data_IF_886669004900
#
_entry.id   IF_886669004900
#
_cell.length_a   1.000
_cell.length_b   1.000
_cell.length_c   1.000
_cell.angle_alpha   90.00
_cell.angle_beta   90.00
_cell.angle_gamma   90.00
#
_symmetry.space_group_name_H-M   'P 1'
#
loop_
_entity.id
_entity.type
_entity.pdbx_description
1 polymer ?
#
# COMPACT_ATOMS: atom_id res chain seq x y z
N UNK A 1 23.63 6.12 -22.97
CA UNK A 1 22.13 6.89 -24.18
C UNK A 1 22.04 6.83 -25.28
N UNK A 2 23.25 6.49 -26.41
CA UNK A 2 23.33 6.04 -27.56
C UNK A 2 22.40 4.87 -27.49
N UNK A 3 22.83 3.84 -26.92
CA UNK A 3 21.94 2.71 -26.79
C UNK A 3 20.33 2.21 -26.62
N UNK A 4 19.77 3.91 -26.62
CA UNK A 4 18.40 3.82 -26.08
C UNK A 4 17.65 4.68 -27.16
N UNK A 5 18.34 5.09 -28.25
CA UNK A 5 17.90 5.47 -29.57
C UNK A 5 16.92 4.98 -30.35
N UNK A 6 16.86 3.82 -30.68
CA UNK A 6 15.58 3.16 -31.57
C UNK A 6 14.92 3.41 -30.19
N UNK A 7 14.30 3.43 -29.19
CA UNK A 7 13.97 3.41 -28.27
C UNK A 7 12.80 4.86 -28.26
N UNK A 8 13.87 6.11 -27.75
CA UNK A 8 13.48 7.36 -28.08
C UNK A 8 12.92 7.71 -29.70
N UNK A 9 13.80 7.27 -30.59
CA UNK A 9 12.90 7.60 -31.49
C UNK A 9 11.56 6.72 -32.02
N UNK A 10 11.22 5.56 -31.94
CA UNK A 10 10.00 4.77 -31.44
C UNK A 10 8.95 5.29 -30.39
N UNK A 11 9.20 6.32 -29.88
CA UNK A 11 8.14 7.09 -28.66
C UNK A 11 8.15 8.60 -29.08
N UNK A 12 8.66 9.31 -29.94
CA UNK A 12 8.53 10.22 -30.46
C UNK A 12 7.83 10.30 -31.69
N UNK A 13 8.44 9.12 -32.58
CA UNK A 13 7.29 9.04 -33.22
C UNK A 13 5.73 8.07 -33.36
N UNK A 14 5.57 7.18 -32.99
CA UNK A 14 4.78 6.62 -32.25
C UNK A 14 3.80 6.55 -31.17
N UNK A 15 4.54 7.42 -30.23
CA UNK A 15 4.04 7.21 -28.93
C UNK A 15 3.56 6.23 -28.74
N UNK A 16 4.22 4.74 -28.49
CA UNK A 16 3.74 3.51 -28.03
C UNK A 16 3.63 3.18 -26.59
N UNK A 17 4.04 4.06 -26.00
CA UNK A 17 4.66 3.77 -24.60
C UNK A 17 2.95 4.03 -23.80
N UNK A 18 2.69 5.29 -24.23
CA UNK A 18 1.09 5.82 -23.89
C UNK A 18 -0.13 5.06 -23.94
N UNK A 19 0.15 4.29 -25.23
CA UNK A 19 -1.45 3.41 -25.57
C UNK A 19 -0.81 1.99 -24.89
N UNK A 20 0.07 1.65 -24.50
CA UNK A 20 1.18 0.31 -24.30
C UNK A 20 0.09 0.65 -22.15
N UNK A 21 0.61 0.88 -21.69
CA UNK A 21 0.62 1.84 -20.58
C UNK A 21 -1.06 1.18 -20.12
N UNK A 22 -1.82 2.40 -21.11
CA UNK A 22 -3.14 2.45 -20.89
C UNK A 22 -3.72 1.42 -20.91
N UNK A 23 -3.76 0.61 -22.22
CA UNK A 23 -4.67 -0.98 -21.97
C UNK A 23 -4.00 -1.78 -21.12
N UNK A 24 -2.31 -1.83 -20.24
CA UNK A 24 -2.62 -2.45 -19.19
C UNK A 24 -3.11 -2.37 -17.94
N UNK A 25 -3.26 -0.34 -17.73
CA UNK A 25 -3.83 -0.16 -16.89
C UNK A 25 -5.48 -0.21 -16.79
N UNK A 26 -6.04 -0.48 -17.69
CA UNK A 26 -7.41 -0.57 -18.10
C UNK A 26 -7.83 -2.08 -17.75
N UNK A 27 -6.54 -2.68 -17.83
CA UNK A 27 -7.13 -4.24 -17.60
C UNK A 27 -6.65 -4.90 -16.07
N UNK A 28 -5.96 -3.90 -15.42
CA UNK A 28 -5.11 -4.11 -13.81
C UNK A 28 -6.49 -3.18 -13.02
N UNK A 29 -7.33 -2.18 -13.37
CA UNK A 29 -7.95 -1.40 -12.83
C UNK A 29 -9.38 -2.18 -12.60
N UNK A 30 -9.69 -3.25 -12.80
CA UNK A 30 -10.23 -4.59 -12.82
C UNK A 30 -10.24 -5.06 -10.96
N UNK A 31 -9.13 -5.39 -11.13
CA UNK A 31 -9.02 -5.89 -9.89
C UNK A 31 -7.45 -5.55 -9.29
N UNK A 32 -6.95 -4.03 -9.24
CA UNK A 32 -6.17 -3.41 -7.99
C UNK A 32 -6.48 -1.90 -8.84
N UNK A 33 -5.46 -1.45 -8.18
CA UNK A 33 -5.46 0.48 -8.21
C UNK A 33 -4.49 0.94 -9.01
N UNK A 34 -4.88 1.21 -10.09
CA UNK A 34 -3.62 1.21 -10.96
C UNK A 34 -3.24 2.79 -10.39
N UNK A 35 -1.93 3.02 -10.66
CA UNK A 35 -1.28 4.24 -9.90
C UNK A 35 -0.49 5.24 -11.22
N UNK A 36 -0.15 5.03 -12.03
CA UNK A 36 0.43 5.28 -13.31
C UNK A 36 -0.86 5.83 -14.36
N UNK A 37 -0.14 7.04 -15.07
CA UNK A 37 -0.70 7.94 -16.17
C UNK A 37 0.12 8.05 -17.00
N UNK A 38 0.41 7.33 -18.00
CA UNK A 38 1.27 8.03 -19.29
C UNK A 38 0.80 9.34 -20.19
N UNK A 39 1.81 10.12 -20.45
CA UNK A 39 1.65 11.22 -21.23
C UNK A 39 1.76 10.43 -22.92
N UNK A 40 1.48 11.38 -23.67
CA UNK A 40 1.33 11.00 -25.38
C UNK A 40 2.92 11.25 -25.67
N UNK A 41 4.37 11.82 -24.94
CA UNK A 41 5.08 11.66 -25.19
C UNK A 41 6.37 11.55 -23.97
N UNK A 42 6.52 10.58 -23.30
CA UNK A 42 6.82 10.48 -22.17
C UNK A 42 8.47 10.38 -22.33
N UNK A 43 8.86 11.50 -22.59
CA UNK A 43 9.94 11.62 -22.59
C UNK A 43 10.17 13.53 -21.96
N UNK A 44 11.70 13.55 -21.77
CA UNK A 44 12.34 15.17 -21.48
C UNK A 44 12.99 15.64 -21.91
N UNK A 45 13.02 16.37 -22.02
CA UNK A 45 14.73 17.30 -23.09
C UNK A 45 15.49 18.12 -21.72
N UNK A 46 16.89 18.00 -22.20
CA UNK A 46 17.84 18.10 -21.20
C UNK A 46 18.39 19.21 -21.82
N UNK A 47 18.69 20.62 -21.44
CA UNK A 47 19.90 21.20 -21.96
C UNK A 47 19.81 22.53 -20.80
N UNK A 48 21.45 22.97 -20.12
CA UNK A 48 21.79 23.88 -19.46
C UNK A 48 21.23 23.55 -18.36
N UNK A 49 21.30 22.26 -17.31
CA UNK A 49 20.57 22.18 -16.37
C UNK A 49 18.95 22.29 -16.16
N UNK A 50 18.15 22.19 -17.30
CA UNK A 50 17.18 22.27 -17.51
C UNK A 50 16.44 20.64 -17.75
N UNK A 51 15.15 20.36 -16.98
CA UNK A 51 13.93 19.47 -17.43
C UNK A 51 13.00 19.22 -17.92
N UNK A 52 12.93 19.26 -19.46
CA UNK A 52 11.49 20.16 -19.75
C UNK A 52 10.88 18.91 -20.32
N UNK A 53 9.51 19.07 -20.11
CA UNK A 53 8.55 18.19 -21.44
C UNK A 53 8.85 18.26 -22.71
N UNK A 54 8.80 17.68 -23.48
CA UNK A 54 9.06 17.21 -24.90
C UNK A 54 6.84 17.33 -25.12
N UNK A 55 6.94 17.97 -25.91
CA UNK A 55 5.27 17.63 -26.06
C UNK A 55 4.95 17.97 -27.97
N UNK A 56 4.10 17.18 -28.15
CA UNK A 56 3.62 16.66 -29.46
C UNK A 56 2.78 18.79 -29.97
N UNK A 57 3.02 18.84 -31.16
CA UNK A 57 2.20 19.93 -32.02
C UNK A 57 2.20 20.00 -33.36
N UNK A 58 0.97 19.42 -33.31
CA UNK A 58 0.85 18.90 -35.05
C UNK A 58 1.70 17.82 -35.26
N UNK A 59 2.93 18.22 -36.66
CA UNK A 59 3.78 16.95 -36.86
C UNK A 59 5.02 17.71 -36.26
N UNK A 60 5.35 18.68 -35.38
CA UNK A 60 5.93 19.54 -34.66
C UNK A 60 6.56 18.88 -33.41
N UNK A 61 7.26 19.04 -32.33
CA UNK A 61 7.60 19.07 -31.55
C UNK A 61 7.63 20.40 -30.67
N UNK A 62 7.55 20.36 -29.40
CA UNK A 62 7.84 21.68 -29.26
C UNK A 62 8.26 21.25 -27.26
N UNK A 63 9.12 22.22 -26.84
CA UNK A 63 9.76 22.02 -25.18
C UNK A 63 9.54 23.54 -25.00
N UNK A 64 8.13 23.85 -24.36
CA UNK A 64 7.58 25.09 -24.23
C UNK A 64 7.75 25.96 -23.08
N UNK A 65 8.85 25.74 -21.80
CA UNK A 65 9.74 26.53 -21.07
C UNK A 65 11.02 27.08 -21.17
N UNK A 66 11.50 26.72 -22.68
CA UNK A 66 12.86 26.57 -23.43
C UNK A 66 12.42 27.51 -24.57
N UNK A 67 11.41 27.83 -25.15
CA UNK A 67 10.94 28.32 -26.43
C UNK A 67 11.49 27.65 -27.38
N UNK A 68 11.97 26.34 -27.33
CA UNK A 68 12.18 24.99 -28.53
C UNK A 68 10.78 24.56 -29.50
N UNK A 69 11.09 24.21 -30.30
CA UNK A 69 10.70 23.93 -31.43
C UNK A 69 11.53 22.82 -32.65
N UNK A 70 10.99 21.53 -32.57
CA UNK A 70 11.73 21.25 -33.11
C UNK A 70 10.62 20.59 -34.79
N UNK A 71 11.22 20.47 -36.26
CA UNK A 71 10.53 20.00 -37.00
C UNK A 71 10.64 18.20 -36.09
N UNK A 72 9.42 17.51 -37.35
CA UNK A 72 9.82 15.54 -37.24
C UNK A 72 11.46 15.70 -37.47
N UNK A 73 12.59 15.59 -38.53
CA UNK A 73 13.50 15.74 -39.34
C UNK A 73 14.44 16.10 -38.30
N UNK A 74 14.17 17.26 -37.78
CA UNK A 74 15.23 18.00 -36.83
C UNK A 74 14.79 17.74 -35.58
N UNK A 75 14.11 17.02 -34.83
CA UNK A 75 13.95 16.10 -33.55
C UNK A 75 14.46 14.94 -33.79
N UNK A 76 14.76 13.95 -34.68
CA UNK A 76 15.76 12.99 -34.65
C UNK A 76 16.73 12.93 -35.29
N UNK A 77 17.33 13.95 -35.99
CA UNK A 77 18.61 14.18 -36.08
C UNK A 77 18.92 14.78 -34.86
N UNK A 78 18.38 15.66 -33.60
CA UNK A 78 19.04 15.99 -32.51
C UNK A 78 18.92 14.70 -31.61
N UNK A 79 18.10 13.42 -31.71
CA UNK A 79 18.36 12.56 -30.66
C UNK A 79 19.91 11.94 -31.12
N UNK A 80 20.05 11.83 -32.56
CA UNK A 80 21.60 11.16 -33.03
C UNK A 80 22.66 12.15 -32.60
N UNK A 81 22.72 13.35 -32.73
CA UNK A 81 23.58 14.01 -32.53
C UNK A 81 23.92 14.10 -30.66
N UNK A 82 22.50 14.37 -30.21
CA UNK A 82 22.41 14.60 -28.99
C UNK A 82 22.01 13.45 -28.10
N UNK A 83 21.89 12.47 -27.84
CA UNK A 83 21.43 11.89 -27.22
C UNK A 83 20.93 11.59 -25.93
N UNK A 84 22.24 12.33 -25.08
CA UNK A 84 22.43 12.80 -23.46
C UNK A 84 21.54 13.81 -23.43
N UNK A 85 20.79 15.06 -24.27
CA UNK A 85 19.65 15.96 -24.16
C UNK A 85 18.10 14.76 -23.65
N UNK A 86 17.88 13.67 -24.03
CA UNK A 86 17.00 13.24 -23.83
C UNK A 86 16.68 12.40 -22.90
N UNK A 87 15.96 12.49 -21.43
CA UNK A 87 15.78 11.33 -20.54
C UNK A 87 14.50 10.81 -20.39
N UNK A 88 14.14 9.66 -20.04
CA UNK A 88 12.88 9.24 -19.85
C UNK A 88 12.17 9.45 -18.48
N UNK A 89 10.54 9.51 -18.56
CA UNK A 89 10.15 9.50 -17.28
C UNK A 89 9.57 8.09 -16.75
N UNK A 90 8.85 8.05 -15.76
CA UNK A 90 8.41 7.07 -14.60
C UNK A 90 8.15 5.31 -15.81
N UNK A 91 7.25 5.88 -16.78
CA UNK A 91 7.10 4.60 -17.99
C UNK A 91 8.23 4.45 -19.53
N UNK A 92 9.10 4.98 -19.22
CA UNK A 92 10.30 4.95 -19.83
C UNK A 92 11.56 4.39 -19.41
N UNK A 93 11.45 4.88 -17.70
CA UNK A 93 12.91 4.93 -17.02
C UNK A 93 13.23 3.31 -16.84
N UNK A 94 12.03 2.25 -16.61
CA UNK A 94 12.24 1.07 -16.42
C UNK A 94 12.92 0.68 -17.40
N UNK A 95 12.66 0.43 -18.92
CA UNK A 95 13.09 0.47 -19.98
C UNK A 95 14.14 0.83 -20.39
N UNK A 96 14.70 1.95 -20.05
CA UNK A 96 15.65 2.69 -20.51
C UNK A 96 16.57 1.87 -19.77
N UNK A 97 16.58 1.41 -18.04
CA UNK A 97 17.45 0.55 -17.16
C UNK A 97 17.67 -0.71 -17.80
N UNK A 98 16.99 -1.32 -17.86
CA UNK A 98 16.79 -2.76 -18.73
C UNK A 98 17.98 -2.90 -20.24
N UNK A 99 17.74 -1.79 -20.50
CA UNK A 99 18.66 -1.81 -22.01
C UNK A 99 19.66 -1.20 -21.82
N UNK A 100 20.46 -0.21 -20.79
CA UNK A 100 21.74 -0.26 -19.95
C UNK A 100 22.25 -1.08 -19.11
N UNK A 101 21.43 -1.31 -18.28
CA UNK A 101 22.07 -2.65 -17.56
C UNK A 101 21.47 -3.82 -17.60
N UNK A 102 21.06 -4.80 -18.43
CA UNK A 102 19.88 -5.49 -18.90
C UNK A 102 20.30 -6.99 -16.86
N UNK A 103 18.75 -6.55 -16.53
CA UNK A 103 19.06 -7.62 -15.17
C UNK A 103 18.24 -8.68 -15.28
N UNK A 104 18.30 -9.62 -14.58
CA UNK A 104 17.50 -10.96 -13.92
C UNK A 104 16.07 -10.58 -13.39
N UNK A 105 16.33 -9.20 -12.38
CA UNK A 105 15.61 -9.01 -11.60
C UNK A 105 15.17 -7.36 -11.41
N UNK A 106 14.29 -6.88 -10.72
CA UNK A 106 14.27 -5.46 -9.99
C UNK A 106 13.53 -5.56 -8.78
N UNK A 107 14.57 -5.10 -8.01
CA UNK A 107 14.19 -4.98 -6.34
C UNK A 107 13.59 -3.39 -6.17
N UNK A 108 12.26 -3.54 -5.97
CA UNK A 108 11.16 -2.53 -5.42
C UNK A 108 10.51 -2.64 -5.03
N UNK A 109 9.83 -1.69 -4.02
CA UNK A 109 8.59 -1.38 -3.30
C UNK A 109 7.62 -1.23 -3.06
N UNK A 110 6.54 -1.92 -2.45
CA UNK A 110 5.07 -2.10 -3.17
C UNK A 110 4.35 -1.08 -3.89
N UNK A 111 4.74 0.49 -3.95
CA UNK A 111 4.65 1.06 -4.43
C UNK A 111 4.81 0.82 -5.78
N UNK A 112 6.40 0.81 -5.84
CA UNK A 112 7.09 0.69 -7.19
C UNK A 112 6.66 -0.41 -8.19
N UNK A 113 6.95 -1.81 -7.81
CA UNK A 113 6.01 -2.69 -8.14
C UNK A 113 4.49 -2.61 -8.49
N UNK A 114 3.95 -2.08 -8.19
CA UNK A 114 2.89 -1.31 -8.37
C UNK A 114 2.23 -0.69 -9.88
N UNK A 115 3.04 -0.21 -10.12
CA UNK A 115 3.43 0.65 -11.33
C UNK A 115 4.32 -0.15 -12.60
N UNK A 116 5.18 -1.01 -11.90
CA UNK A 116 6.15 -1.48 -12.93
C UNK A 116 5.12 -2.75 -13.56
N UNK A 117 3.95 -3.34 -12.94
CA UNK A 117 2.60 -4.43 -13.34
C UNK A 117 2.61 -3.62 -14.48
N UNK A 118 2.01 -2.09 -14.37
CA UNK A 118 1.47 -1.45 -15.20
C UNK A 118 2.39 -1.37 -16.96
N UNK A 119 3.77 -1.87 -16.94
CA UNK A 119 4.78 -1.26 -17.79
C UNK A 119 4.76 -2.59 -18.84
N UNK A 120 4.32 -3.67 -18.37
CA UNK A 120 4.85 -4.58 -18.91
C UNK A 120 4.34 -5.09 -20.67
N UNK A 121 3.48 -4.62 -20.93
CA UNK A 121 3.42 -3.94 -22.26
C UNK A 121 4.34 -3.17 -22.91
N UNK A 122 4.96 -2.05 -21.89
CA UNK A 122 5.71 -1.50 -22.90
C UNK A 122 7.06 -1.64 -22.78
N UNK A 123 7.49 -2.68 -21.73
CA UNK A 123 8.81 -3.46 -22.27
C UNK A 123 8.53 -4.33 -23.73
N UNK A 124 7.60 -5.15 -23.67
CA UNK A 124 7.45 -6.08 -24.80
C UNK A 124 7.44 -5.24 -26.04
N UNK A 125 7.09 -3.72 -26.04
CA UNK A 125 6.38 -3.14 -27.78
C UNK A 125 7.90 -2.52 -27.88
N UNK A 126 8.84 -2.38 -26.17
CA UNK A 126 10.09 -1.59 -26.74
C UNK A 126 11.02 -2.50 -27.18
N UNK A 127 10.58 -4.16 -26.69
CA UNK A 127 11.69 -5.43 -27.33
C UNK A 127 13.00 -5.06 -26.13
N UNK A 128 12.28 -4.91 -25.08
CA UNK A 128 13.26 -4.74 -23.86
C UNK A 128 12.90 -6.30 -23.11
N UNK A 129 13.75 -6.81 -22.17
CA UNK A 129 13.34 -8.21 -21.81
C UNK A 129 12.38 -7.95 -20.30
N UNK A 130 11.84 -7.86 -19.93
CA UNK A 130 10.79 -7.57 -18.57
C UNK A 130 10.97 -8.26 -17.48
N UNK A 131 11.84 -7.47 -16.42
CA UNK A 131 12.82 -8.45 -15.21
C UNK A 131 11.74 -8.77 -14.54
N UNK A 132 11.98 -10.12 -13.08
CA UNK A 132 11.67 -10.21 -12.17
C UNK A 132 10.92 -9.29 -11.41
N UNK A 133 9.79 -9.51 -11.39
CA UNK A 133 9.58 -8.40 -10.06
C UNK A 133 9.66 -9.14 -8.77
N UNK A 134 10.52 -8.46 -7.59
CA UNK A 134 10.84 -8.79 -6.54
C UNK A 134 10.15 -7.59 -5.39
N UNK A 135 9.82 -8.03 -4.35
CA UNK A 135 9.18 -6.77 -3.34
C UNK A 135 10.98 -6.89 -2.33
N UNK A 136 11.39 -6.16 -2.54
CA UNK A 136 12.12 -5.31 -1.22
C UNK A 136 11.92 -5.90 0.09
N UNK A 137 13.36 -6.40 1.12
CA UNK A 137 12.74 -6.60 2.00
C UNK A 137 11.93 -5.28 2.96
N UNK A 138 11.56 -5.58 3.95
CA UNK A 138 10.96 -4.78 4.76
C UNK A 138 11.27 -4.35 6.02
N UNK A 139 11.43 -3.31 6.79
CA UNK A 139 11.47 -4.15 8.53
C UNK A 139 11.04 -2.77 9.31
N UNK A 140 10.54 -3.51 10.10
CA UNK A 140 10.57 -2.58 11.51
C UNK A 140 11.44 -2.59 12.55
N UNK A 141 12.16 -0.99 12.79
CA UNK A 141 12.85 -1.67 14.04
C UNK A 141 12.53 -1.36 15.17
N UNK A 142 12.84 -2.18 15.93
CA UNK A 142 12.45 -2.22 17.57
C UNK A 142 13.03 -1.96 18.40
N UNK A 143 13.19 -1.53 19.28
CA UNK A 143 14.31 -1.31 20.79
C UNK A 143 13.76 -1.93 21.73
N UNK A 144 14.20 -2.65 22.35
CA UNK A 144 14.22 -3.25 23.64
C UNK A 144 12.91 -3.04 24.47
N UNK A 145 13.22 -1.64 24.66
CA UNK A 145 11.76 -1.07 25.22
C UNK A 145 10.60 -0.86 24.99
N UNK A 146 10.38 -0.74 23.69
CA UNK A 146 9.12 -0.94 22.88
C UNK A 146 8.82 -2.50 22.91
N UNK A 147 9.46 -3.15 22.51
CA UNK A 147 9.05 -4.72 22.99
C UNK A 147 8.97 -5.14 24.27
N UNK A 148 9.51 -4.93 25.40
CA UNK A 148 8.65 -4.83 26.77
C UNK A 148 7.61 -4.43 26.85
N UNK A 149 7.06 -3.11 26.48
CA UNK A 149 5.49 -2.36 26.20
C UNK A 149 4.98 -3.33 26.02
N UNK A 150 4.89 -3.82 24.62
CA UNK A 150 4.23 -4.30 23.77
C UNK A 150 3.51 -6.10 24.48
N UNK A 151 4.78 -6.61 25.28
CA UNK A 151 4.43 -7.77 26.19
C UNK A 151 3.66 -7.65 27.62
N UNK A 152 4.28 -6.30 27.91
CA UNK A 152 3.28 -5.80 29.27
C UNK A 152 2.03 -5.76 28.63
N UNK A 153 1.44 -4.87 27.94
CA UNK A 153 -0.17 -4.85 27.03
C UNK A 153 -0.82 -6.44 26.77
N UNK A 154 -0.02 -7.53 26.39
CA UNK A 154 -0.53 -8.39 25.97
C UNK A 154 -0.45 -8.70 24.60
N UNK A 155 -0.03 -7.57 24.21
CA UNK A 155 -0.36 -7.84 22.29
C UNK A 155 0.41 -8.36 21.63
N UNK A 156 -0.02 -9.00 20.48
CA UNK A 156 1.50 -9.76 19.67
C UNK A 156 2.07 -8.55 18.82
N UNK A 157 3.30 -9.04 18.19
CA UNK A 157 3.89 -8.33 16.98
C UNK A 157 2.86 -8.28 15.96
N UNK A 158 2.21 -9.82 15.38
CA UNK A 158 1.48 -9.36 14.30
C UNK A 158 0.06 -8.66 14.39
N UNK A 159 -0.30 -8.20 15.51
CA UNK A 159 -1.55 -7.67 16.12
C UNK A 159 -1.24 -5.49 15.87
N UNK A 160 0.25 -5.53 16.23
CA UNK A 160 0.58 -4.35 15.40
C UNK A 160 -0.04 -3.66 14.14
N UNK A 161 -0.10 -4.73 12.98
CA UNK A 161 -0.55 -4.24 11.94
C UNK A 161 -2.05 -3.87 11.30
N UNK A 162 -2.60 -3.98 12.54
CA UNK A 162 -3.95 -4.33 12.71
C UNK A 162 -4.65 -2.75 12.81
N UNK A 163 -5.54 -2.35 13.25
CA UNK A 163 -5.78 -0.94 13.50
C UNK A 163 -5.71 -0.71 14.96
N UNK A 164 -5.29 0.63 15.46
CA UNK A 164 -5.51 0.64 17.16
C UNK A 164 -6.90 0.06 17.57
N UNK A 165 -8.07 0.45 17.02
CA UNK A 165 -9.08 0.25 17.44
C UNK A 165 -9.60 -1.53 17.79
N UNK A 166 -8.96 -2.47 17.13
CA UNK A 166 -9.17 -3.37 16.83
C UNK A 166 -7.97 -4.15 17.94
N UNK A 167 -6.78 -3.46 18.07
CA UNK A 167 -5.83 -3.52 19.25
C UNK A 167 -6.71 -4.09 20.85
N UNK A 168 -7.26 -2.99 20.54
CA UNK A 168 -7.68 -1.98 22.10
C UNK A 168 -9.15 -3.06 21.83
N UNK A 169 -10.31 -3.39 21.07
CA UNK A 169 -10.75 -4.33 21.29
C UNK A 169 -10.79 -5.71 21.89
N UNK A 170 -9.14 -6.16 21.09
CA UNK A 170 -9.13 -7.67 21.55
C UNK A 170 -8.34 -7.59 23.42
N UNK A 171 -7.46 -6.37 22.74
CA UNK A 171 -7.14 -6.16 24.88
C UNK A 171 -8.10 -6.11 25.78
N UNK A 172 -9.45 -5.51 25.81
CA UNK A 172 -10.27 -5.47 26.21
C UNK A 172 -11.00 -6.79 26.90
N UNK A 173 -11.40 -7.30 25.77
CA UNK A 173 -11.89 -8.82 25.64
C UNK A 173 -11.23 -9.87 26.90
N UNK A 174 -9.25 -9.91 26.04
CA UNK A 174 -8.98 -10.77 26.96
C UNK A 174 -8.19 -10.90 28.49
N UNK A 175 -8.36 -8.95 28.71
CA UNK A 175 -7.45 -8.67 29.95
C UNK A 175 -9.11 -8.44 31.07
N UNK A 176 -10.62 -8.09 30.43
CA UNK A 176 -11.58 -8.03 31.16
C UNK A 176 -12.08 -9.27 32.14
N UNK A 177 -11.94 -9.10 33.26
CA UNK A 177 -12.62 -10.20 34.47
C UNK A 177 -14.18 -9.86 34.16
N UNK A 178 -14.99 -8.75 33.34
CA UNK A 178 -16.34 -9.07 33.29
C UNK A 178 -16.69 -9.55 31.58
N UNK A 179 -18.24 -10.07 32.20
CA UNK A 179 -18.89 -10.60 31.00
C UNK A 179 -19.26 -9.24 29.71
N UNK A 180 -18.90 -9.50 28.97
CA UNK A 180 -18.48 -8.33 27.49
C UNK A 180 -19.82 -8.76 26.44
N UNK A 181 -19.34 -9.86 26.80
CA UNK A 181 -20.46 -10.61 25.50
C UNK A 181 -21.72 -10.90 26.15
N UNK A 182 -23.13 -10.64 25.64
CA UNK A 182 -24.18 -10.93 26.13
C UNK A 182 -24.90 -12.14 24.71
N UNK A 183 -24.31 -13.53 24.28
CA UNK A 183 -24.48 -14.42 23.60
C UNK A 183 -25.21 -15.19 24.03
N UNK A 184 -25.05 -15.69 25.46
CA UNK A 184 -26.17 -16.75 26.05
C UNK A 184 -27.44 -16.21 26.50
N UNK A 185 -27.40 -15.00 26.47
CA UNK A 185 -28.57 -14.10 26.97
C UNK A 185 -29.41 -13.95 25.53
N UNK A 186 -29.11 -13.83 24.37
CA UNK A 186 -29.37 -13.81 23.28
C UNK A 186 -30.00 -14.94 22.79
N UNK A 187 -29.01 -16.12 23.10
CA UNK A 187 -29.40 -17.24 22.84
C UNK A 187 -30.83 -17.70 23.36
N UNK A 188 -31.18 -17.15 25.13
CA UNK A 188 -32.06 -17.21 25.74
C UNK A 188 -33.53 -16.78 25.08
N UNK A 189 -33.09 -15.38 25.32
CA UNK A 189 -33.89 -14.60 24.13
C UNK A 189 -34.33 -15.09 22.97
N UNK A 190 -34.05 -15.76 22.19
CA UNK A 190 -34.08 -16.33 20.87
C UNK A 190 -35.31 -17.69 21.39
N UNK A 191 -34.65 -18.63 22.45
CA UNK A 191 -35.57 -19.68 22.99
C UNK A 191 -37.29 -18.96 23.25
N UNK A 192 -36.76 -18.32 23.88
CA UNK A 192 -37.92 -17.71 25.00
C UNK A 192 -39.33 -17.02 23.58
N UNK A 193 -38.37 -16.09 22.49
CA UNK A 193 -39.67 -16.32 21.61
C UNK A 193 -40.09 -17.23 20.71
N UNK A 194 -39.34 -18.00 20.53
CA UNK A 194 -39.89 -19.45 20.21
C UNK A 194 -40.81 -19.90 20.73
N UNK A 195 -40.80 -20.24 22.09
CA UNK A 195 -41.58 -20.72 22.95
C UNK A 195 -43.42 -19.59 22.50
N UNK A 196 -42.75 -18.61 22.70
CA UNK A 196 -43.92 -17.59 22.94
C UNK A 196 -44.96 -17.49 21.38
N UNK A 197 -43.72 -17.84 20.50
CA UNK A 197 -44.44 -17.73 19.14
C UNK A 197 -45.37 -19.25 18.65
N UNK A 198 -44.89 -20.47 19.51
CA UNK A 198 -45.90 -21.74 19.46
C UNK A 198 -46.81 -21.45 20.23
N UNK A 199 -46.95 -21.07 21.17
CA UNK A 199 -48.27 -20.58 21.56
C UNK A 199 -49.07 -19.59 21.34
N UNK A 200 -48.41 -18.23 20.63
CA UNK A 200 -49.71 -17.47 19.48
C UNK A 200 -50.38 -18.12 18.47
N UNK A 201 -49.68 -19.09 17.69
CA UNK A 201 -49.73 -19.59 16.91
C UNK A 201 -51.11 -20.56 16.82
N UNK A 202 -51.31 -20.89 18.52
CA UNK A 202 -52.42 -22.05 18.56
C UNK A 202 -53.28 -21.36 18.95
N UNK A 203 -53.22 -20.07 18.98
CA UNK A 203 -54.40 -19.05 19.62
C UNK A 203 -54.90 -18.24 17.75
N UNK A 204 -53.90 -17.48 17.63
CA UNK A 204 -54.48 -16.86 16.26
C UNK A 204 -53.00 -16.97 14.88
N UNK A 205 -52.73 -17.33 14.35
CA UNK A 205 -51.84 -17.62 13.18
C UNK A 205 -50.91 -16.38 13.04
N UNK A 206 -51.64 -15.33 12.82
CA UNK A 206 -51.66 -13.64 12.61
C UNK A 206 -50.89 -12.78 13.60
N UNK A 207 -51.05 -13.68 14.87
CA UNK A 207 -50.22 -13.40 15.99
C UNK A 207 -48.68 -13.77 15.81
N UNK A 208 -47.85 -14.22 15.17
CA UNK A 208 -46.76 -14.86 14.61
C UNK A 208 -46.22 -13.94 13.95
N UNK A 209 -46.07 -13.61 13.26
CA UNK A 209 -45.64 -11.81 12.53
C UNK A 209 -45.08 -10.79 13.95
N UNK A 210 -46.19 -10.88 14.65
CA UNK A 210 -46.22 -9.48 15.72
C UNK A 210 -45.24 -9.81 16.46
N UNK A 211 -45.04 -11.42 17.05
CA UNK A 211 -44.19 -11.98 18.04
C UNK A 211 -43.01 -12.29 17.41
N UNK A 212 -42.68 -12.12 16.11
CA UNK A 212 -41.53 -11.97 15.90
C UNK A 212 -40.55 -10.78 15.72
N UNK A 213 -41.48 -9.60 15.41
CA UNK A 213 -41.33 -8.29 15.51
C UNK A 213 -40.86 -7.42 16.96
N UNK A 214 -41.55 -8.39 18.15
CA UNK A 214 -40.83 -8.05 19.03
C UNK A 214 -40.09 -9.13 19.63
N UNK A 215 -39.81 -10.09 19.01
CA UNK A 215 -38.57 -10.38 19.36
C UNK A 215 -36.91 -9.26 18.72
N UNK A 216 -37.50 -9.63 17.35
CA UNK A 216 -36.06 -8.49 16.99
C UNK A 216 -35.87 -7.02 17.91
N UNK A 217 -36.66 -5.96 17.76
CA UNK A 217 -37.13 -5.52 19.03
C UNK A 217 -36.03 -5.43 20.03
N UNK A 218 -36.42 -6.70 21.02
CA UNK A 218 -35.64 -7.58 22.07
C UNK A 218 -34.75 -7.35 21.61
N UNK A 219 -33.65 -8.02 20.92
CA UNK A 219 -32.35 -8.45 20.56
C UNK A 219 -31.91 -7.21 20.08
N UNK A 220 -32.60 -6.10 19.36
CA UNK A 220 -31.42 -4.98 19.04
C UNK A 220 -31.27 -4.14 20.54
N UNK A 221 -32.34 -3.68 21.05
CA UNK A 221 -31.63 -3.50 22.71
C UNK A 221 -31.14 -4.24 23.10
N UNK A 222 -30.51 -5.62 23.62
CA UNK A 222 -29.77 -6.39 23.84
C UNK A 222 -28.35 -5.89 23.41
N UNK A 223 -28.28 -6.35 21.97
CA UNK A 223 -26.98 -5.58 21.41
C UNK A 223 -26.40 -4.02 21.44
N UNK A 224 -27.63 -3.50 21.65
CA UNK A 224 -27.12 -1.84 22.39
C UNK A 224 -26.43 -1.64 24.03
N UNK A 225 -26.85 -2.78 24.28
CA UNK A 225 -26.47 -3.19 25.80
C UNK A 225 -24.80 -3.91 25.90
N UNK A 226 -25.16 -4.53 24.79
CA UNK A 226 -23.45 -4.95 25.09
C UNK A 226 -22.66 -4.37 24.41
N UNK A 227 -23.45 -3.38 23.56
CA UNK A 227 -22.44 -2.41 23.29
C UNK A 227 -21.90 -0.99 23.98
N UNK A 228 -22.72 -0.69 25.07
CA UNK A 228 -22.63 0.23 26.18
C UNK A 228 -21.84 -0.71 27.16
N UNK A 229 -21.88 -1.67 27.55
CA UNK A 229 -21.06 -2.48 28.72
C UNK A 229 -19.56 -2.84 28.01
N UNK A 230 -19.47 -2.87 26.68
CA UNK A 230 -17.87 -2.68 26.15
C UNK A 230 -17.47 -1.28 25.96
N UNK A 231 -18.13 -0.62 25.65
CA UNK A 231 -17.90 0.80 26.13
C UNK A 231 -17.59 0.80 27.04
N UNK A 232 -18.26 0.91 28.27
CA UNK A 232 -17.93 1.42 29.48
C UNK A 232 -16.75 0.65 30.19
N UNK A 233 -16.80 -0.21 29.78
CA UNK A 233 -15.44 -1.29 30.70
C UNK A 233 -13.89 -0.90 29.38
N UNK A 234 -14.07 -0.56 28.13
CA UNK A 234 -13.21 -0.06 26.76
C UNK A 234 -13.01 0.98 27.83
N UNK A 235 -13.63 2.12 28.78
CA UNK A 235 -12.88 3.67 29.31
C UNK A 235 -11.86 3.62 30.78
N UNK A 236 -12.31 1.69 31.19
CA UNK A 236 -11.27 1.69 32.05
C UNK A 236 -9.75 1.39 32.00
N UNK A 237 -9.91 1.03 30.57
CA UNK A 237 -7.79 0.83 29.44
C UNK A 237 -7.64 1.97 29.33
N UNK A 238 -8.03 3.27 29.57
CA UNK A 238 -7.56 4.53 29.05
C UNK A 238 -6.08 4.52 29.52
N UNK A 239 -5.20 3.62 30.22
CA UNK A 239 -3.92 3.93 30.43
C UNK A 239 -3.31 3.06 29.01
N UNK A 240 -3.61 1.70 29.14
CA UNK A 240 -3.46 0.68 28.20
C UNK A 240 -3.55 1.54 26.55
N UNK A 241 -4.35 2.30 26.59
CA UNK A 241 -4.76 2.92 25.20
C UNK A 241 -3.92 4.04 24.76
N UNK A 242 -3.68 4.54 25.74
CA UNK A 242 -2.35 5.32 25.65
C UNK A 242 -1.15 4.97 25.49
N UNK A 243 -0.78 3.64 25.94
CA UNK A 243 0.06 2.91 25.80
C UNK A 243 0.78 2.87 24.70
N UNK A 244 -0.71 2.25 24.18
CA UNK A 244 -0.58 1.53 22.50
C UNK A 244 -0.75 2.37 21.70
N UNK A 245 -1.28 3.42 21.64
CA UNK A 245 -0.65 4.73 20.71
C UNK A 245 0.28 5.86 20.75
N UNK A 246 1.24 5.52 21.76
CA UNK A 246 2.32 5.84 22.16
C UNK A 246 3.08 4.86 21.31
N UNK A 247 3.02 3.99 21.63
CA UNK A 247 3.82 2.65 20.89
C UNK A 247 3.74 2.56 19.60
N UNK A 248 2.28 2.78 19.22
CA UNK A 248 2.27 2.92 17.72
C UNK A 248 2.47 4.24 16.72
N UNK A 249 2.58 5.68 17.62
CA UNK A 249 3.41 6.65 16.76
C UNK A 249 5.09 6.60 16.62
N UNK A 250 5.38 5.29 17.38
CA UNK A 250 6.82 5.11 17.31
C UNK A 250 7.22 4.38 16.33
N UNK A 251 6.36 3.27 16.10
CA UNK A 251 6.53 2.68 15.42
C UNK A 251 5.96 2.14 13.93
N UNK A 252 5.15 3.45 13.44
CA UNK A 252 4.47 3.68 12.60
C UNK A 252 3.71 4.97 12.33
N UNK A 253 4.89 6.22 12.62
CA UNK A 253 4.69 7.59 12.94
C UNK A 253 4.29 7.94 11.68
N UNK A 254 2.80 8.59 11.67
CA UNK A 254 2.08 9.38 11.06
C UNK A 254 1.32 8.26 10.52
N UNK A 255 1.17 7.35 11.00
CA UNK A 255 0.50 5.68 10.77
C UNK A 255 1.09 4.86 9.31
N UNK A 256 2.32 5.55 8.89
CA UNK A 256 3.02 5.15 7.99
C UNK A 256 3.95 3.87 8.62
N UNK A 257 4.54 3.03 7.30
CA UNK A 257 5.36 2.04 8.26
C UNK A 257 6.61 3.14 8.21
N UNK A 258 7.52 2.39 9.60
CA UNK A 258 8.93 3.22 9.97
C UNK A 258 9.50 3.19 9.12
N UNK A 259 10.04 2.59 7.94
CA UNK A 259 10.78 2.56 6.85
C UNK A 259 10.91 3.86 5.87
N UNK A 260 9.56 4.15 6.15
CA UNK A 260 9.32 5.84 5.06
C UNK A 260 9.32 6.62 5.46
N UNK A 261 9.70 6.83 6.74
CA UNK A 261 9.86 8.05 7.56
C UNK A 261 11.18 8.44 8.07
N UNK A 262 11.39 7.21 8.66
CA UNK A 262 12.92 7.32 9.68
C UNK A 262 14.20 7.20 8.70
N UNK A 263 15.11 7.72 9.08
CA UNK A 263 16.13 7.71 8.41
C UNK A 263 17.43 6.47 9.20
N UNK A 264 18.32 5.96 8.72
CA UNK A 264 19.10 5.18 9.01
C UNK A 264 20.11 5.72 9.81
N UNK A 265 20.65 6.76 9.78
CA UNK A 265 21.75 7.77 10.52
C UNK A 265 21.18 7.57 12.18
N UNK A 266 20.05 7.76 12.31
CA UNK A 266 19.43 7.60 13.59
C UNK A 266 19.99 7.08 14.57
N UNK A 267 19.88 5.41 14.05
CA UNK A 267 20.02 4.16 14.03
C UNK A 267 21.66 3.74 14.20
N UNK A 268 22.17 4.28 13.42
CA UNK A 268 23.90 3.96 13.12
C UNK A 268 24.07 4.98 14.15
N UNK A 269 23.79 5.62 14.42
CA UNK A 269 24.18 6.94 15.36
C UNK A 269 24.05 6.25 16.94
N UNK A 270 23.61 5.34 16.92
CA UNK A 270 23.11 4.58 18.49
C UNK A 270 24.27 3.57 18.51
N UNK A 271 24.13 2.73 17.59
CA UNK A 271 24.25 1.21 17.19
C UNK A 271 25.68 0.96 16.51
N UNK A 272 26.10 2.30 15.76
CA UNK A 272 27.30 2.08 14.90
C UNK A 272 27.35 0.98 14.20
N UNK A 273 28.57 0.44 13.67
CA UNK A 273 28.49 -0.34 12.32
C UNK A 273 27.53 -2.29 12.65
N UNK A 274 27.58 -2.23 14.01
CA UNK A 274 27.01 -3.85 14.99
C UNK A 274 25.21 -3.29 14.00
N UNK A 275 24.47 -2.47 13.94
CA UNK A 275 23.26 -2.59 13.25
C UNK A 275 23.70 -2.53 11.63
N UNK A 276 24.32 -2.28 10.79
CA UNK A 276 24.55 -2.82 9.34
C UNK A 276 24.61 -4.15 9.15
N UNK A 277 25.65 -5.05 10.32
CA UNK A 277 25.53 -6.13 10.30
C UNK A 277 24.13 -7.09 10.44
N UNK A 278 23.67 -6.23 11.76
CA UNK A 278 22.46 -6.83 12.16
C UNK A 278 21.08 -7.02 10.72
N UNK A 279 20.67 -5.91 10.09
CA UNK A 279 19.74 -5.84 8.81
C UNK A 279 20.71 -6.46 7.93
N UNK A 280 21.57 -6.66 7.66
CA UNK A 280 22.31 -7.36 6.58
C UNK A 280 22.19 -9.16 6.74
N UNK A 281 22.27 -9.68 7.96
CA UNK A 281 21.50 -10.72 8.38
C UNK A 281 20.25 -11.08 8.69
N UNK A 282 19.22 -10.05 8.64
CA UNK A 282 17.91 -9.88 8.77
C UNK A 282 17.53 -9.91 7.34
N UNK A 283 18.56 -9.41 6.36
CA UNK A 283 18.33 -9.14 5.17
C UNK A 283 17.94 -10.27 4.48
N UNK A 284 16.84 -11.78 4.75
CA UNK A 284 17.08 -12.75 3.48
C UNK A 284 16.86 -12.79 2.34
N UNK A 285 17.42 -13.09 1.28
CA UNK A 285 17.62 -13.14 0.09
C UNK A 285 16.25 -12.57 -0.73
N UNK A 286 15.04 -13.31 -1.31
CA UNK A 286 13.88 -13.24 -2.07
C UNK A 286 12.86 -13.82 -1.17
N UNK A 287 13.08 -13.73 0.21
CA UNK A 287 11.89 -13.99 0.88
C UNK A 287 10.95 -12.17 1.16
N UNK A 288 9.61 -13.02 0.36
CA UNK A 288 8.92 -11.63 0.78
C UNK A 288 7.88 -11.65 2.04
N UNK A 289 9.04 -11.32 2.97
CA UNK A 289 8.55 -11.00 4.27
C UNK A 289 8.92 -9.55 4.85
N UNK A 290 8.22 -9.70 6.04
CA UNK A 290 8.17 -8.17 6.59
C UNK A 290 8.65 -8.68 8.11
N UNK A 291 10.04 -7.91 7.78
CA UNK A 291 10.73 -8.27 9.01
C UNK A 291 10.91 -7.54 10.39
N UNK A 292 10.71 -7.91 11.58
CA UNK A 292 11.18 -7.29 12.97
C UNK A 292 12.37 -7.54 13.12
N UNK A 293 13.24 -6.27 13.28
CA UNK A 293 14.62 -6.66 14.10
C UNK A 293 14.42 -5.87 15.19
N UNK A 294 14.85 -6.77 16.29
CA UNK A 294 14.64 -5.73 17.54
C UNK A 294 16.51 -5.61 17.95
N UNK A 295 16.43 -4.52 17.93
CA UNK A 295 17.96 -3.64 18.29
C UNK A 295 18.14 -3.68 20.11
#
# INVERSE_FOLDING_TARGET
>A
KAAFIPVIEKELTTRFSHTAVEQTATALAKQYKVQASGRDINLFYLIDNHRERIEADGEDYVVHALNLRFTKDAMLQEVHDYPERFSPNVILRGVFQETILPNIAFIGGGGELAYWMELEQVFAKAEVPYPVLILRNSFLLMEKAQHEKLQALSVSISDLFQKTDTIMQQLVRNQSANQLSLAQEKQQLEAFYAQLASISAKIDATLVPHTAALKEKAMHKLEGLEKKLFRAEKRKYADQQNQLAQLREQLFPGDSLQERAENFAIYYGKFGAEFLQLLYHASRGTEQQFCIVQL
#
